data_IF_916402923015
#
_entry.id   IF_916402923015
#
_cell.length_a   1.000
_cell.length_b   1.000
_cell.length_c   1.000
_cell.angle_alpha   90.00
_cell.angle_beta   90.00
_cell.angle_gamma   90.00
#
_symmetry.space_group_name_H-M   'P 1'
#
loop_
_entity.id
_entity.type
_entity.pdbx_description
1 polymer ?
#
# COMPACT_ATOMS: atom_id res chain seq x y z
N UNK A 1 21.95 36.18 -9.64
CA UNK A 1 20.70 35.54 -10.72
C UNK A 1 20.39 33.84 -10.06
N UNK A 2 18.80 34.67 -9.32
CA UNK A 2 18.03 33.17 -9.12
C UNK A 2 17.56 32.16 -10.51
N UNK A 3 18.32 31.24 -11.13
CA UNK A 3 17.37 30.47 -11.72
C UNK A 3 15.73 30.07 -10.74
N UNK A 4 15.06 30.38 -11.39
CA UNK A 4 13.59 29.68 -10.87
C UNK A 4 13.97 28.56 -11.53
N UNK A 5 13.88 27.43 -10.53
CA UNK A 5 13.85 26.21 -11.19
C UNK A 5 12.24 25.60 -11.12
N UNK A 6 12.02 25.89 -13.14
CA UNK A 6 10.47 25.77 -13.25
C UNK A 6 10.15 24.21 -12.75
N UNK A 7 9.69 24.22 -11.86
CA UNK A 7 8.86 22.75 -11.71
C UNK A 7 7.90 22.74 -13.01
N UNK A 8 7.86 21.39 -13.48
CA UNK A 8 7.17 21.32 -14.53
C UNK A 8 5.85 21.55 -13.91
N UNK A 9 4.68 21.80 -14.30
CA UNK A 9 3.22 22.15 -14.06
C UNK A 9 2.60 20.74 -14.29
N UNK A 10 2.95 19.67 -15.23
CA UNK A 10 2.67 18.64 -15.44
C UNK A 10 2.89 17.58 -14.23
N UNK A 11 4.01 17.61 -13.81
CA UNK A 11 4.84 16.96 -12.49
C UNK A 11 3.95 17.65 -11.15
N UNK A 12 3.93 18.77 -10.81
CA UNK A 12 2.83 19.22 -9.82
C UNK A 12 1.19 18.74 -10.10
N UNK A 13 1.13 18.76 -11.60
CA UNK A 13 -0.50 17.97 -11.42
C UNK A 13 -0.46 16.86 -10.87
N UNK A 14 0.45 15.99 -11.32
CA UNK A 14 0.65 14.48 -11.34
C UNK A 14 0.81 14.32 -10.02
N UNK A 15 1.54 14.82 -9.12
CA UNK A 15 1.69 14.98 -7.61
C UNK A 15 0.34 15.09 -6.76
N UNK A 16 -0.46 16.43 -7.40
CA UNK A 16 -1.81 16.56 -6.91
C UNK A 16 -2.52 15.91 -6.94
N UNK A 17 -2.92 14.83 -7.88
CA UNK A 17 -3.77 13.45 -8.32
C UNK A 17 -3.49 12.46 -7.63
N UNK A 18 -2.09 12.31 -7.17
CA UNK A 18 -1.47 10.85 -6.41
C UNK A 18 -2.71 10.50 -5.55
N UNK A 19 -3.45 9.08 -5.63
CA UNK A 19 -4.17 8.74 -4.40
C UNK A 19 -3.27 7.62 -3.81
N UNK A 20 -3.44 7.74 -2.26
CA UNK A 20 -2.97 6.28 -1.63
C UNK A 20 -4.62 5.36 -1.27
N UNK A 21 -4.14 4.16 -1.68
CA UNK A 21 -5.36 3.10 -1.04
C UNK A 21 -4.58 2.26 -0.02
N UNK A 22 -5.29 2.24 1.08
CA UNK A 22 -4.86 1.55 1.95
C UNK A 22 -5.50 -0.12 1.86
N UNK A 23 -5.09 -1.15 1.86
CA UNK A 23 -5.52 -2.57 2.08
C UNK A 23 -5.25 -2.54 3.75
N UNK A 24 -6.65 -2.28 4.17
CA UNK A 24 -6.50 -1.57 6.03
C UNK A 24 -6.91 -2.87 7.05
N UNK A 25 -7.53 -4.10 6.31
CA UNK A 25 -7.89 -5.33 7.12
C UNK A 25 -5.97 -5.89 7.77
N UNK A 26 -5.94 -6.12 8.83
CA UNK A 26 -4.53 -6.23 9.46
C UNK A 26 -3.53 -5.44 9.15
N UNK A 27 -3.76 -4.56 8.91
CA UNK A 27 -2.73 -3.32 8.37
C UNK A 27 -2.02 -2.48 9.47
N UNK A 28 -0.95 -2.81 9.58
CA UNK A 28 -0.20 -2.13 10.64
C UNK A 28 0.37 -0.87 10.82
N UNK A 29 0.46 -0.24 9.64
CA UNK A 29 0.69 0.88 9.20
C UNK A 29 -0.43 1.97 8.50
N UNK A 30 -1.73 1.32 9.19
CA UNK A 30 -2.52 2.70 8.78
C UNK A 30 -2.42 3.89 8.86
N UNK A 31 -2.21 3.81 10.57
CA UNK A 31 -2.65 5.11 10.93
C UNK A 31 -0.97 6.44 10.52
N UNK A 32 0.18 5.35 10.10
CA UNK A 32 1.12 5.91 9.61
C UNK A 32 1.33 6.92 8.65
N UNK A 33 0.43 5.72 7.41
CA UNK A 33 -0.10 6.01 5.75
C UNK A 33 -1.00 7.44 6.15
N UNK A 34 -2.18 7.04 6.85
CA UNK A 34 -3.08 8.63 7.04
C UNK A 34 -2.53 10.14 6.72
N UNK A 35 -1.14 9.79 8.54
CA UNK A 35 -0.75 10.91 9.10
C UNK A 35 0.22 11.60 8.11
N UNK A 36 1.00 10.57 7.39
CA UNK A 36 1.78 11.04 6.35
C UNK A 36 1.26 11.82 5.08
N UNK A 37 0.18 10.88 4.61
CA UNK A 37 -1.18 11.81 3.63
C UNK A 37 -1.16 13.00 3.85
N UNK A 38 -2.17 13.06 5.03
CA UNK A 38 -2.44 14.52 5.41
C UNK A 38 -1.74 15.38 5.51
N UNK A 39 -0.71 15.07 5.93
CA UNK A 39 0.81 15.83 6.03
C UNK A 39 1.30 16.26 4.70
N UNK A 40 1.03 15.71 3.80
CA UNK A 40 1.76 16.43 2.50
C UNK A 40 0.42 16.30 1.56
N UNK A 41 -0.45 16.64 1.81
CA UNK A 41 -1.39 16.76 0.94
C UNK A 41 -2.23 16.48 0.03
N UNK A 42 -1.65 15.13 0.61
CA UNK A 42 -2.28 13.54 -0.72
C UNK A 42 -3.50 12.50 -0.10
N UNK A 43 -4.73 12.62 -1.02
CA UNK A 43 -5.68 12.31 -0.65
C UNK A 43 -5.34 10.24 -0.08
N UNK A 44 -6.14 9.94 1.05
CA UNK A 44 -6.24 8.98 1.63
C UNK A 44 -7.07 7.69 1.31
N UNK A 45 -7.27 6.82 0.93
CA UNK A 45 -8.74 6.20 0.81
C UNK A 45 -8.39 4.62 1.66
N UNK A 46 -9.12 4.56 3.18
CA UNK A 46 -9.17 3.19 3.85
C UNK A 46 -10.01 2.01 3.05
N UNK A 47 -9.44 0.91 2.68
CA UNK A 47 -10.82 -0.13 2.59
C UNK A 47 -10.12 -0.70 3.33
N UNK A 48 -11.69 -1.42 4.20
CA UNK A 48 -11.65 -2.29 4.82
C UNK A 48 -13.17 -3.43 4.91
N UNK A 49 -13.27 -4.19 5.09
CA UNK A 49 -14.48 -5.57 5.61
C UNK A 49 -15.52 -4.32 6.91
N UNK A 50 -16.59 -5.03 6.46
CA UNK A 50 -16.94 -4.82 7.76
C UNK A 50 -17.42 -5.22 8.82
N UNK A 51 -16.43 -6.23 9.30
CA UNK A 51 -15.93 -6.84 10.90
C UNK A 51 -14.79 -5.79 11.19
N UNK A 52 -13.85 -5.17 10.50
CA UNK A 52 -12.87 -4.06 10.61
C UNK A 52 -12.87 -2.88 10.05
N UNK A 53 -14.42 -2.20 10.76
CA UNK A 53 -14.61 -0.54 10.05
C UNK A 53 -13.21 0.17 10.95
N UNK A 54 -12.56 0.59 9.45
CA UNK A 54 -11.38 1.36 10.39
C UNK A 54 -11.71 3.20 9.81
N UNK A 55 -11.90 4.29 11.00
CA UNK A 55 -11.99 5.20 10.10
C UNK A 55 -10.97 5.99 11.34
N UNK A 56 -10.45 7.10 10.23
CA UNK A 56 -9.43 7.69 10.37
C UNK A 56 -9.28 9.28 9.84
N UNK A 57 -9.27 10.56 10.74
CA UNK A 57 -9.19 11.63 10.57
C UNK A 57 -8.20 12.34 8.92
N UNK A 58 -9.00 12.77 7.89
CA UNK A 58 -8.32 12.79 6.74
C UNK A 58 -7.90 11.63 5.91
N UNK A 59 -9.23 11.02 6.27
CA UNK A 59 -9.19 9.50 5.38
C UNK A 59 -10.50 9.80 5.07
N UNK A 60 -10.56 8.99 3.59
CA UNK A 60 -11.66 8.51 3.43
C UNK A 60 -11.98 7.08 3.99
N UNK A 61 -12.82 6.28 4.01
CA UNK A 61 -12.98 5.21 4.66
C UNK A 61 -14.39 4.45 3.58
N UNK A 62 -14.35 3.25 3.04
CA UNK A 62 -14.56 2.42 2.32
C UNK A 62 -15.34 1.38 3.05
N UNK A 63 -16.11 0.85 3.18
CA UNK A 63 -16.48 -0.54 3.94
C UNK A 63 -16.90 -1.61 3.04
N UNK A 64 -16.33 -2.88 2.50
CA UNK A 64 -17.60 -3.45 1.38
C UNK A 64 -17.84 -4.92 2.43
N UNK A 65 -19.03 -5.29 1.86
CA UNK A 65 -19.31 -6.50 2.96
C UNK A 65 -18.56 -7.71 2.88
N UNK A 66 -18.49 -8.61 4.14
CA UNK A 66 -17.65 -10.10 4.32
C UNK A 66 -17.56 -10.57 2.89
N UNK A 67 -16.75 -10.83 2.71
CA UNK A 67 -16.45 -12.01 1.35
C UNK A 67 -14.95 -12.12 1.44
N UNK A 68 -14.81 -12.96 0.83
CA UNK A 68 -13.16 -13.36 0.08
C UNK A 68 -13.58 -12.36 -1.14
N UNK A 69 -12.07 -11.76 -1.06
CA UNK A 69 -11.56 -10.75 -2.15
C UNK A 69 -12.42 -9.39 -2.64
N UNK A 70 -13.64 -9.32 -1.51
CA UNK A 70 -14.38 -7.85 -1.76
C UNK A 70 -13.33 -6.79 -1.57
N UNK A 71 -12.45 -6.71 -0.42
CA UNK A 71 -11.31 -5.53 -0.51
C UNK A 71 -10.38 -5.16 -1.65
N UNK A 72 -10.03 -7.16 -2.15
CA UNK A 72 -9.29 -6.71 -3.13
C UNK A 72 -9.64 -5.89 -4.63
N UNK A 73 -11.18 -6.05 -4.77
CA UNK A 73 -11.54 -6.33 -5.87
C UNK A 73 -11.87 -4.68 -6.00
N UNK A 74 -12.13 -4.03 -4.55
CA UNK A 74 -13.21 -2.88 -4.50
C UNK A 74 -11.85 -1.78 -4.75
N UNK A 75 -10.61 -2.26 -3.88
CA UNK A 75 -8.96 -1.01 -4.38
C UNK A 75 -8.73 -1.41 -5.75
N UNK A 76 -8.67 -3.09 -6.20
CA UNK A 76 -7.77 -2.79 -7.76
C UNK A 76 -9.14 -1.90 -9.09
N UNK A 77 -10.15 -1.74 -8.71
CA UNK A 77 -11.59 -0.84 -9.14
C UNK A 77 -11.27 0.12 -8.65
N UNK A 78 -10.70 1.11 -8.12
CA UNK A 78 -10.33 2.14 -7.84
C UNK A 78 -9.27 3.00 -8.38
N UNK A 79 -8.10 1.96 -8.53
CA UNK A 79 -6.84 2.24 -8.13
C UNK A 79 -6.52 3.06 -9.81
N UNK A 80 -5.58 3.51 -9.49
CA UNK A 80 -5.32 4.34 -11.41
C UNK A 80 -3.56 4.27 -11.21
N UNK A 81 -3.28 4.45 -12.58
CA UNK A 81 -1.54 4.64 -13.16
C UNK A 81 -1.03 5.40 -11.73
N UNK A 82 0.38 5.70 -11.33
CA UNK A 82 0.38 6.34 -10.40
C UNK A 82 -0.21 6.69 -9.20
N UNK A 83 -0.68 5.94 -9.12
CA UNK A 83 -1.57 5.68 -7.29
C UNK A 83 -0.80 4.89 -6.74
N UNK A 84 -0.24 5.09 -5.06
CA UNK A 84 -0.11 4.36 -3.99
C UNK A 84 -1.31 3.48 -3.57
N UNK A 85 -0.77 2.08 -3.29
CA UNK A 85 -1.38 0.91 -2.91
C UNK A 85 -0.61 0.86 -1.95
N UNK A 86 -0.89 0.47 -0.31
CA UNK A 86 -0.12 -0.09 0.74
C UNK A 86 -0.92 -1.58 1.07
N UNK A 87 -0.27 -2.31 1.05
CA UNK A 87 -1.18 -3.96 0.86
C UNK A 87 0.25 -5.16 1.29
N UNK A 88 -0.34 -5.80 2.57
CA UNK A 88 0.98 -7.17 2.68
C UNK A 88 0.16 -8.41 1.57
N UNK A 89 -0.76 -8.53 1.06
CA UNK A 89 -1.28 -9.17 -0.18
C UNK A 89 -0.60 -9.56 -1.37
N UNK A 90 0.62 -10.18 -1.63
CA UNK A 90 0.63 -10.24 -3.21
C UNK A 90 0.05 -10.46 -3.85
N UNK A 91 -1.23 -10.97 -3.77
CA UNK A 91 -1.74 -11.26 -4.60
C UNK A 91 -2.80 -10.04 -5.75
N UNK A 92 -3.05 -9.10 -4.50
CA UNK A 92 -3.61 -8.07 -4.44
C UNK A 92 -2.26 -6.96 -5.08
N UNK A 93 -1.56 -7.24 -4.65
CA UNK A 93 0.22 -6.18 -5.31
C UNK A 93 0.08 -6.36 -6.47
N UNK A 94 0.28 -7.77 -7.25
CA UNK A 94 0.51 -8.18 -8.69
C UNK A 94 -0.82 -7.44 -9.25
N UNK A 95 -2.15 -7.57 -8.88
CA UNK A 95 -3.05 -7.09 -9.40
C UNK A 95 -3.04 -4.99 -9.65
N UNK A 96 -2.38 -4.54 -8.57
CA UNK A 96 -2.18 -2.83 -8.74
C UNK A 96 -0.94 -2.63 -9.21
N UNK A 97 -0.12 -3.37 -9.78
CA UNK A 97 1.18 -3.63 -10.50
C UNK A 97 0.77 -3.30 -11.77
N UNK A 98 -0.33 -4.20 -12.02
CA UNK A 98 -0.91 -4.83 -13.42
C UNK A 98 -1.92 -3.15 -14.51
N UNK A 99 -2.12 -2.31 -12.98
CA UNK A 99 -2.50 -1.19 -12.76
C UNK A 99 -1.95 -0.11 -13.10
N UNK A 100 -0.28 -0.46 -13.14
CA UNK A 100 1.03 0.43 -13.13
C UNK A 100 0.83 1.48 -11.95
N UNK A 101 0.08 0.75 -11.16
CA UNK A 101 0.19 1.50 -9.40
C UNK A 101 1.60 1.21 -8.66
N UNK A 102 1.86 2.23 -7.94
CA UNK A 102 2.96 2.03 -7.17
C UNK A 102 2.79 1.18 -5.96
N UNK A 103 3.27 0.23 -5.60
CA UNK A 103 3.03 -0.65 -4.32
C UNK A 103 3.38 -0.79 -3.40
N UNK A 104 3.35 -0.63 -2.25
CA UNK A 104 4.04 -0.78 -0.52
C UNK A 104 3.83 -1.98 0.45
N UNK A 105 4.60 -2.79 0.77
CA UNK A 105 4.53 -3.86 1.82
C UNK A 105 4.49 -2.58 2.94
N UNK A 106 4.47 -3.22 4.61
CA UNK A 106 3.99 -2.46 5.46
C UNK A 106 5.49 -2.22 6.24
N UNK A 107 6.54 -2.97 6.22
CA UNK A 107 7.91 -2.26 5.50
C UNK A 107 8.48 -1.25 4.76
N UNK A 108 7.81 -0.38 4.05
CA UNK A 108 7.93 0.47 2.71
C UNK A 108 8.85 -0.38 1.47
N UNK A 109 8.69 -1.53 1.09
CA UNK A 109 9.13 -2.50 0.65
C UNK A 109 8.54 -2.35 -0.49
N UNK A 110 9.08 -1.78 -1.75
CA UNK A 110 8.40 -1.74 -3.11
C UNK A 110 8.29 -3.27 -3.66
N UNK A 111 6.33 -3.91 -4.04
CA UNK A 111 6.42 -4.65 -5.03
C UNK A 111 6.75 -4.31 -6.51
N UNK A 112 7.36 -4.74 -7.67
CA UNK A 112 7.66 -4.74 -8.65
C UNK A 112 7.64 -5.91 -9.43
N UNK A 113 7.17 -6.05 -10.72
CA UNK A 113 7.21 -7.30 -11.69
C UNK A 113 8.34 -7.55 -11.78
N UNK A 114 9.24 -7.56 -10.85
CA UNK A 114 10.34 -8.10 -10.75
C UNK A 114 10.77 -8.85 -9.51
N UNK A 115 9.83 -8.77 -8.95
CA UNK A 115 10.34 -9.99 -7.55
C UNK A 115 8.58 -9.99 -6.67
N UNK A 116 7.67 -9.77 -7.11
CA UNK A 116 6.04 -10.25 -7.30
C UNK A 116 5.93 -11.54 -7.09
N UNK A 117 6.53 -12.17 -8.48
CA UNK A 117 5.93 -13.43 -8.81
C UNK A 117 7.17 -14.56 -8.06
N UNK A 118 8.37 -14.14 -7.69
CA UNK A 118 9.25 -14.70 -6.69
C UNK A 118 8.22 -14.63 -5.00
N UNK A 119 7.77 -13.89 -4.73
CA UNK A 119 6.70 -13.54 -3.69
C UNK A 119 5.37 -14.72 -3.96
N UNK A 120 4.94 -14.63 -4.76
CA UNK A 120 3.74 -15.54 -5.23
C UNK A 120 4.32 -17.10 -4.94
N UNK A 121 5.04 -17.30 -5.35
CA UNK A 121 5.70 -18.56 -5.76
C UNK A 121 6.07 -19.12 -4.10
N UNK A 122 6.91 -18.23 -3.25
CA UNK A 122 7.22 -18.01 -1.60
C UNK A 122 6.09 -18.64 -1.56
N UNK A 123 4.76 -17.55 -1.10
CA UNK A 123 3.11 -17.96 -0.54
C UNK A 123 2.89 -19.23 -1.04
N UNK A 124 3.15 -19.94 -1.89
CA UNK A 124 2.48 -21.01 -2.50
C UNK A 124 3.13 -22.30 -1.81
N UNK A 125 4.26 -22.50 -1.93
CA UNK A 125 5.13 -22.88 -1.04
C UNK A 125 4.98 -23.24 0.26
N UNK A 126 4.98 -22.13 1.07
CA UNK A 126 4.60 -21.69 2.68
C UNK A 126 3.10 -22.75 3.25
N UNK A 127 2.35 -22.07 1.97
CA UNK A 127 0.72 -23.13 2.13
C UNK A 127 0.87 -24.15 2.02
N UNK A 128 1.46 -24.63 1.49
CA UNK A 128 1.41 -26.00 1.28
C UNK A 128 2.06 -27.12 2.28
N UNK A 129 3.32 -26.27 2.75
CA UNK A 129 3.97 -26.68 3.83
C UNK A 129 2.76 -26.94 5.22
N UNK A 130 2.86 -25.32 5.51
CA UNK A 130 1.22 -25.53 6.32
C UNK A 130 0.02 -26.60 6.34
N UNK A 131 -0.28 -26.94 5.02
CA UNK A 131 -1.55 -28.07 4.90
C UNK A 131 -0.74 -29.29 5.38
N UNK A 132 0.21 -29.77 5.03
CA UNK A 132 1.12 -30.85 5.04
C UNK A 132 1.47 -31.05 6.82
N UNK A 133 0.85 -30.28 7.37
CA UNK A 133 1.19 -30.13 9.16
C UNK A 133 2.86 -29.71 9.44
N UNK A 134 3.33 -29.46 8.67
CA UNK A 134 4.73 -28.27 8.96
C UNK A 134 4.21 -27.16 9.70
N UNK A 135 5.28 -26.43 10.68
CA UNK A 135 5.66 -25.67 10.57
C UNK A 135 5.96 -24.50 10.33
N UNK A 136 5.59 -23.34 10.60
CA UNK A 136 6.56 -22.05 9.93
C UNK A 136 6.99 -21.33 11.28
N UNK A 137 7.97 -20.50 11.55
CA UNK A 137 7.91 -20.03 12.62
C UNK A 137 7.57 -18.34 12.46
N UNK A 138 6.85 -18.42 13.28
CA UNK A 138 6.02 -17.07 13.43
C UNK A 138 6.85 -15.65 12.79
N UNK A 139 5.88 -14.43 13.02
CA UNK A 139 6.49 -13.23 12.46
C UNK A 139 7.21 -12.61 13.73
N UNK A 140 8.23 -11.97 13.78
CA UNK A 140 8.74 -11.49 14.90
C UNK A 140 7.99 -10.60 15.16
N UNK A 141 7.77 -9.60 16.50
CA UNK A 141 7.38 -8.68 16.52
C UNK A 141 7.87 -7.32 15.86
N UNK A 142 7.04 -6.30 15.55
CA UNK A 142 6.81 -5.16 14.36
C UNK A 142 8.06 -4.04 15.57
N UNK A 143 8.60 -3.76 14.86
CA UNK A 143 9.50 -2.77 15.32
C UNK A 143 9.14 -1.25 14.83
N UNK A 144 10.01 -0.33 15.58
CA UNK A 144 9.79 1.19 15.41
C UNK A 144 10.62 1.37 14.09
N UNK A 145 11.48 0.65 13.89
CA UNK A 145 12.56 0.67 12.76
C UNK A 145 11.77 0.23 11.40
N UNK A 146 11.04 -0.65 11.25
CA UNK A 146 10.05 -0.79 10.28
C UNK A 146 8.78 0.29 10.38
N UNK A 147 8.11 0.81 10.97
CA UNK A 147 7.04 2.13 11.22
C UNK A 147 7.81 3.43 10.54
N UNK A 148 9.36 3.27 10.57
CA UNK A 148 10.25 4.59 9.97
C UNK A 148 10.42 4.33 8.58
N UNK A 149 10.92 3.23 8.18
CA UNK A 149 11.09 2.53 7.28
C UNK A 149 10.13 3.01 6.28
N UNK A 150 9.00 2.30 7.00
CA UNK A 150 7.94 2.06 5.75
C UNK A 150 7.21 4.14 5.65
N UNK A 151 7.27 4.99 6.94
CA UNK A 151 6.69 6.41 6.79
C UNK A 151 8.01 6.98 5.43
N UNK A 152 9.10 6.97 5.65
CA UNK A 152 10.51 7.30 4.62
C UNK A 152 10.07 6.49 3.75
N UNK A 153 9.59 5.77 3.30
CA UNK A 153 9.72 5.11 1.98
C UNK A 153 8.40 5.49 1.08
N UNK A 154 7.36 5.77 1.97
CA UNK A 154 6.01 6.65 1.41
C UNK A 154 6.09 7.69 1.04
N UNK A 155 6.66 8.67 1.81
CA UNK A 155 7.48 9.83 2.13
C UNK A 155 8.08 10.16 0.51
N UNK A 156 8.43 9.20 0.50
CA UNK A 156 10.02 9.13 -0.80
C UNK A 156 9.04 9.13 -2.08
N UNK A 157 7.68 8.40 -2.02
CA UNK A 157 6.77 8.42 -3.43
C UNK A 157 6.20 9.75 -3.55
N UNK A 158 5.14 9.85 -2.34
CA UNK A 158 4.98 11.44 -2.59
C UNK A 158 5.56 12.09 -2.86
N UNK A 159 6.52 12.89 -2.51
CA UNK A 159 7.05 13.70 -2.93
C UNK A 159 7.94 13.43 -4.38
N UNK A 160 8.04 12.31 -4.86
CA UNK A 160 8.28 11.79 -6.20
C UNK A 160 9.93 11.49 -5.98
N UNK A 161 10.48 11.47 -5.24
CA UNK A 161 11.63 10.87 -4.86
C UNK A 161 11.99 9.55 -5.59
N UNK A 162 12.26 9.02 -6.49
CA UNK A 162 12.30 7.48 -6.78
C UNK A 162 13.89 7.09 -6.52
#
# INVERSE_FOLDING_TARGET
MFQEQYVDSEIIMGLLNMKIFIDADGCPVTDIAVKTAVKHGAECTIICDTAHSIYRDGAETITVSKGADSVDFRLVNLISEGDIAVTQDYGLAAMCLSKKAIVLNQDGKRYTEYNIQGLLEFRAISAKIRRSGGRTKGLPKRTEQQNRDFENALLAVIIGQN
#
